data_IF_531988001069
#
_entry.id   IF_531988001069
#
_cell.length_a   1.000
_cell.length_b   1.000
_cell.length_c   1.000
_cell.angle_alpha   90.00
_cell.angle_beta   90.00
_cell.angle_gamma   90.00
#
_symmetry.space_group_name_H-M   'P 1'
#
loop_
_entity.id
_entity.type
_entity.pdbx_description
1 polymer ?
#
# COMPACT_ATOMS: atom_id res chain seq x y z
N UNK A 1 45.94 -0.20 -0.39
CA UNK A 1 45.38 -0.19 -1.39
C UNK A 1 43.67 -0.96 -1.60
N UNK A 2 42.37 0.39 -1.24
CA UNK A 2 42.03 0.01 -0.71
C UNK A 2 40.74 -1.16 -1.65
N UNK A 3 40.03 -2.33 -1.08
CA UNK A 3 39.01 -3.08 -1.70
C UNK A 3 38.19 -3.93 -1.07
N UNK A 4 37.52 -3.50 0.78
CA UNK A 4 36.68 -4.04 1.07
C UNK A 4 35.76 -3.06 2.23
N UNK A 5 35.60 -1.97 1.12
CA UNK A 5 34.46 -0.63 2.61
C UNK A 5 33.35 -0.36 2.11
N UNK A 6 32.67 -1.01 1.23
CA UNK A 6 31.20 -1.06 0.50
C UNK A 6 30.58 -1.88 0.11
N UNK A 7 30.80 -3.22 0.14
CA UNK A 7 29.71 -4.30 -0.24
C UNK A 7 29.49 -4.57 1.07
N UNK A 8 30.12 -4.21 2.19
CA UNK A 8 29.34 -5.58 3.36
C UNK A 8 27.89 -4.38 4.11
N UNK A 9 27.75 -2.80 3.66
CA UNK A 9 26.86 -2.18 3.69
C UNK A 9 25.71 -2.50 2.84
N UNK A 10 26.49 -2.82 1.50
CA UNK A 10 25.02 -3.43 0.54
C UNK A 10 24.35 -4.81 0.89
N UNK A 11 25.39 -5.36 1.45
CA UNK A 11 24.70 -6.81 1.64
C UNK A 11 23.79 -6.27 2.98
N UNK A 12 24.28 -5.79 4.13
CA UNK A 12 23.36 -5.74 5.11
C UNK A 12 22.60 -4.88 5.08
N UNK A 13 22.07 -4.21 4.22
CA UNK A 13 20.73 -3.33 3.94
C UNK A 13 20.02 -4.22 2.97
N UNK A 14 20.83 -5.14 2.08
CA UNK A 14 20.08 -6.11 1.21
C UNK A 14 19.33 -7.13 2.16
N UNK A 15 20.01 -7.96 2.97
CA UNK A 15 19.81 -8.81 3.99
C UNK A 15 19.11 -8.13 4.93
N UNK A 16 18.79 -6.70 5.57
CA UNK A 16 17.84 -6.18 6.20
C UNK A 16 16.41 -5.95 5.58
N UNK A 17 16.56 -5.76 4.54
CA UNK A 17 15.78 -5.50 3.85
C UNK A 17 14.64 -6.72 3.48
N UNK A 18 15.88 -7.77 3.17
CA UNK A 18 15.24 -9.36 2.75
C UNK A 18 14.29 -9.86 4.60
N UNK A 19 14.86 -9.45 5.60
CA UNK A 19 14.41 -9.68 6.34
C UNK A 19 12.95 -9.24 6.68
N UNK A 20 13.00 -8.03 6.63
CA UNK A 20 11.63 -6.66 6.06
C UNK A 20 10.79 -7.69 5.24
N UNK A 21 10.97 -8.00 4.10
CA UNK A 21 10.03 -8.58 3.21
C UNK A 21 9.11 -10.16 3.69
N UNK A 22 10.32 -10.63 4.57
CA UNK A 22 9.60 -11.87 5.30
C UNK A 22 8.90 -11.34 6.07
N UNK A 23 8.48 -10.33 6.75
CA UNK A 23 7.37 -9.82 7.74
C UNK A 23 5.99 -9.46 6.78
N UNK A 24 5.96 -9.38 5.10
CA UNK A 24 4.52 -8.93 4.79
C UNK A 24 4.59 -9.99 4.01
N UNK A 25 3.03 -10.54 3.51
CA UNK A 25 2.92 -11.41 2.27
C UNK A 25 2.11 -10.44 1.00
N UNK A 26 2.36 -10.58 0.28
CA UNK A 26 1.86 -9.85 -1.56
C UNK A 26 0.47 -10.88 -1.83
N UNK A 27 -0.63 -10.50 -1.05
CA UNK A 27 -2.03 -10.51 -1.11
C UNK A 27 -2.77 -10.23 -2.70
N UNK A 28 -3.32 -11.26 -3.21
CA UNK A 28 -4.11 -10.95 -4.34
C UNK A 28 -5.57 -10.30 -4.16
N UNK A 29 -5.89 -9.54 -5.01
CA UNK A 29 -7.48 -8.77 -4.78
C UNK A 29 -8.05 -8.69 -6.07
N UNK A 30 -9.09 -8.74 -6.42
CA UNK A 30 -9.91 -8.60 -7.44
C UNK A 30 -9.21 -9.18 -8.42
N UNK A 31 -9.45 -10.67 -8.04
CA UNK A 31 -8.96 -11.31 -8.96
C UNK A 31 -7.18 -11.55 -9.61
N UNK A 32 -6.49 -10.66 -8.99
CA UNK A 32 -5.05 -10.41 -9.16
C UNK A 32 -4.60 -8.97 -9.73
N UNK A 33 -5.86 -8.63 -10.43
CA UNK A 33 -5.82 -7.05 -10.78
C UNK A 33 -5.17 -5.35 -9.65
N UNK A 34 -5.26 -6.20 -8.46
CA UNK A 34 -4.92 -5.72 -7.27
C UNK A 34 -3.87 -6.25 -6.70
N UNK A 35 -2.65 -6.13 -6.16
CA UNK A 35 -1.70 -6.62 -5.11
C UNK A 35 -1.27 -5.77 -4.48
N UNK A 36 -1.40 -6.21 -2.87
CA UNK A 36 -1.07 -5.28 -1.48
C UNK A 36 -0.70 -5.93 -0.80
N UNK A 37 1.14 -5.90 -0.39
CA UNK A 37 1.60 -6.04 0.56
C UNK A 37 1.14 -5.75 2.13
N UNK A 38 1.08 -6.64 3.14
CA UNK A 38 0.04 -6.94 3.85
C UNK A 38 1.16 -7.16 5.30
N UNK A 39 0.89 -6.62 6.28
CA UNK A 39 1.63 -7.77 7.15
C UNK A 39 1.06 -8.95 7.84
N UNK A 40 2.13 -9.92 8.05
CA UNK A 40 2.10 -11.04 8.41
C UNK A 40 0.70 -11.18 9.74
N UNK A 41 1.03 -10.28 10.35
CA UNK A 41 1.03 -9.86 11.90
C UNK A 41 0.11 -8.90 11.95
N UNK A 42 -1.08 -8.66 12.65
CA UNK A 42 -1.76 -7.54 13.20
C UNK A 42 -3.05 -7.20 12.11
N UNK A 43 -3.12 -6.15 12.05
CA UNK A 43 -4.43 -5.73 10.69
C UNK A 43 -4.22 -6.16 9.37
N UNK A 44 -5.32 -6.93 8.52
CA UNK A 44 -5.24 -7.03 7.32
C UNK A 44 -6.56 -7.32 6.58
N UNK A 45 -6.56 -6.35 5.70
CA UNK A 45 -7.33 -6.15 4.70
C UNK A 45 -7.62 -7.42 3.98
N UNK A 46 -9.08 -7.78 4.08
CA UNK A 46 -9.87 -8.61 3.64
C UNK A 46 -11.02 -8.17 2.54
N UNK A 47 -11.84 -9.08 2.60
CA UNK A 47 -13.03 -8.92 1.42
C UNK A 47 -14.41 -8.02 2.20
N UNK A 48 -14.41 -7.60 3.51
CA UNK A 48 -14.63 -6.62 4.08
C UNK A 48 -14.27 -5.01 3.23
N UNK A 49 -12.93 -4.67 3.29
CA UNK A 49 -12.28 -3.54 1.86
C UNK A 49 -12.80 -3.77 0.25
N UNK A 50 -13.17 -4.63 0.46
CA UNK A 50 -13.82 -5.00 -1.43
C UNK A 50 -15.02 -4.74 -1.22
N UNK A 51 -15.63 -4.85 -0.41
CA UNK A 51 -17.12 -4.42 -0.24
C UNK A 51 -17.29 -3.21 -0.01
N UNK A 52 -16.80 -2.51 1.23
CA UNK A 52 -16.54 -0.97 1.55
C UNK A 52 -16.64 -0.02 -0.26
N UNK A 53 -14.84 -0.70 -0.54
CA UNK A 53 -15.09 0.05 -1.95
C UNK A 53 -16.05 0.00 -3.06
N UNK A 54 -17.07 -1.03 -3.03
CA UNK A 54 -17.87 -1.47 -4.11
C UNK A 54 -19.02 -1.17 -3.61
N UNK A 55 -19.47 -0.28 -2.41
CA UNK A 55 -20.82 0.34 -1.86
C UNK A 55 -20.61 2.16 -1.99
N UNK A 56 -19.28 2.53 -2.59
CA UNK A 56 -18.63 4.01 -2.53
C UNK A 56 -19.53 3.82 -3.88
N UNK A 57 -20.39 5.43 -3.94
CA UNK A 57 -21.04 5.61 -5.15
C UNK A 57 -19.97 6.64 -5.94
N UNK A 58 -18.95 6.54 -6.24
CA UNK A 58 -18.05 7.40 -6.87
C UNK A 58 -18.03 7.69 -8.23
N UNK A 59 -17.88 8.31 -9.22
CA UNK A 59 -17.98 8.70 -10.35
C UNK A 59 -16.40 9.04 -10.92
N UNK A 60 -15.86 8.45 -12.30
CA UNK A 60 -14.62 9.14 -12.89
C UNK A 60 -14.68 10.74 -12.45
N UNK A 61 -13.42 11.28 -11.93
CA UNK A 61 -13.54 12.59 -12.04
C UNK A 61 -13.68 13.50 -10.50
N UNK A 62 -14.18 12.55 -9.27
CA UNK A 62 -14.68 12.29 -8.78
C UNK A 62 -12.87 12.40 -7.59
N UNK A 63 -13.51 13.63 -6.16
CA UNK A 63 -12.91 13.30 -5.11
C UNK A 63 -13.01 12.60 -4.02
N UNK A 64 -11.77 11.77 -3.86
CA UNK A 64 -12.16 10.82 -2.22
C UNK A 64 -11.28 10.71 -0.96
N UNK A 65 -11.68 10.63 0.07
CA UNK A 65 -10.70 10.78 0.75
C UNK A 65 -11.11 9.60 1.86
N UNK A 66 -10.03 8.50 2.38
CA UNK A 66 -10.03 7.43 2.92
C UNK A 66 -9.34 7.80 4.16
N UNK A 67 -10.04 7.53 5.53
CA UNK A 67 -9.50 8.07 6.87
C UNK A 67 -9.23 6.77 7.54
N UNK A 68 -8.05 6.52 8.01
CA UNK A 68 -7.59 5.36 7.99
C UNK A 68 -6.83 4.49 7.30
N UNK A 69 -6.43 4.79 6.24
CA UNK A 69 -6.45 4.25 4.87
C UNK A 69 -5.52 3.15 5.49
N UNK A 70 -4.75 2.29 6.06
CA UNK A 70 -4.00 1.32 6.32
C UNK A 70 -2.97 1.22 5.55
N UNK A 71 -2.96 -0.21 4.94
CA UNK A 71 -2.19 -0.38 3.85
C UNK A 71 -2.90 -0.03 2.27
N UNK A 72 -3.94 0.96 2.24
CA UNK A 72 -4.61 1.08 0.76
C UNK A 72 -5.52 0.56 0.48
N UNK A 73 -6.05 -0.80 1.22
CA UNK A 73 -6.86 -1.85 0.45
C UNK A 73 -8.06 -1.09 0.06
N UNK A 74 -8.98 -0.43 0.29
CA UNK A 74 -10.16 0.09 0.19
C UNK A 74 -10.38 1.04 -0.72
N UNK A 75 -9.01 1.99 -0.84
CA UNK A 75 -8.90 3.48 -1.42
C UNK A 75 -8.44 2.45 -2.99
N UNK A 76 -7.59 1.91 -2.73
CA UNK A 76 -7.04 1.06 -4.04
C UNK A 76 -7.65 -0.13 -5.07
N UNK A 77 -9.23 -0.67 -4.29
CA UNK A 77 -10.17 -1.36 -4.39
C UNK A 77 -10.94 -0.22 -5.40
N UNK A 78 -11.07 0.96 -4.94
CA UNK A 78 -12.05 2.07 -5.48
C UNK A 78 -11.43 2.69 -6.73
N UNK A 79 -10.09 3.28 -6.72
CA UNK A 79 -10.08 3.53 -7.52
C UNK A 79 -9.51 2.29 -8.78
N UNK A 80 -9.39 1.35 -8.64
CA UNK A 80 -9.50 -0.01 -9.72
C UNK A 80 -10.72 -0.22 -10.32
N UNK A 81 -11.77 0.07 -9.58
CA UNK A 81 -13.26 0.25 -10.02
C UNK A 81 -13.51 1.12 -10.89
N UNK A 82 -13.38 2.20 -10.55
CA UNK A 82 -13.31 3.77 -10.41
C UNK A 82 -12.20 4.75 -11.40
N UNK A 83 -11.69 4.29 -12.47
CA UNK A 83 -10.85 5.34 -13.19
C UNK A 83 -11.05 6.90 -13.02
N UNK A 84 -9.46 7.62 -12.93
CA UNK A 84 -9.66 8.52 -12.65
C UNK A 84 -10.01 9.36 -11.73
N UNK A 85 -10.08 8.55 -10.52
CA UNK A 85 -10.38 9.35 -9.30
C UNK A 85 -9.20 10.20 -8.89
N UNK A 86 -9.37 10.93 -8.21
CA UNK A 86 -8.54 11.66 -7.51
C UNK A 86 -8.64 11.51 -5.46
N UNK A 87 -7.68 10.52 -6.10
CA UNK A 87 -8.03 9.39 -4.47
C UNK A 87 -6.56 10.21 -3.28
N UNK A 88 -7.13 10.45 -1.93
CA UNK A 88 -6.30 11.08 -0.78
C UNK A 88 -6.26 10.01 -0.05
N UNK A 89 -5.93 9.43 0.74
CA UNK A 89 -5.60 8.31 1.89
C UNK A 89 -4.95 9.28 3.07
N UNK A 90 -5.24 9.13 4.34
CA UNK A 90 -4.53 9.46 5.25
C UNK A 90 -4.28 8.51 6.14
N UNK A 91 -3.33 8.47 7.17
CA UNK A 91 -2.80 7.31 7.90
C UNK A 91 -2.36 7.88 8.95
N UNK A 92 -2.52 7.23 10.60
CA UNK A 92 -1.56 7.83 11.69
C UNK A 92 -0.23 6.86 12.12
N UNK A 93 -0.56 5.57 11.88
CA UNK A 93 0.72 4.67 11.57
C UNK A 93 1.76 4.91 10.79
N UNK A 94 3.14 5.11 11.18
CA UNK A 94 4.10 5.57 10.15
C UNK A 94 4.55 3.91 9.22
N UNK A 95 4.34 2.96 9.56
CA UNK A 95 4.55 1.82 9.06
C UNK A 95 3.96 1.59 7.99
N UNK A 96 1.87 1.80 8.44
CA UNK A 96 1.28 1.71 7.56
C UNK A 96 0.87 2.76 6.42
N UNK A 97 1.62 3.70 6.60
CA UNK A 97 1.67 4.70 5.51
C UNK A 97 2.37 4.20 4.88
N UNK A 98 3.52 3.98 5.08
CA UNK A 98 4.68 3.51 4.06
C UNK A 98 5.07 2.26 3.43
N UNK A 99 3.63 1.47 3.90
CA UNK A 99 2.96 0.46 3.03
C UNK A 99 1.95 0.73 1.77
N UNK A 100 0.96 1.98 2.28
CA UNK A 100 0.25 2.40 1.80
C UNK A 100 1.09 2.96 0.15
N UNK A 101 2.17 3.74 0.81
CA UNK A 101 2.78 4.32 -0.42
C UNK A 101 3.37 3.08 -1.34
N UNK A 102 3.85 2.13 -0.95
CA UNK A 102 4.58 1.07 -1.42
C UNK A 102 3.24 0.49 -2.23
N UNK A 103 2.35 0.13 -1.73
CA UNK A 103 0.95 -0.38 -2.61
C UNK A 103 0.39 0.32 -3.85
N UNK A 104 0.35 1.57 -3.35
CA UNK A 104 -0.07 2.61 -4.82
C UNK A 104 1.28 3.16 -5.94
N UNK A 105 2.45 2.16 -5.59
CA UNK A 105 3.36 2.71 -6.43
C UNK A 105 3.37 1.29 -6.69
N UNK A 106 3.39 -0.16 -6.03
CA UNK A 106 3.03 -1.52 -6.78
C UNK A 106 1.96 -1.46 -7.89
N UNK A 107 1.00 -0.90 -7.93
CA UNK A 107 -0.30 -1.06 -8.71
C UNK A 107 -0.21 0.25 -9.79
N UNK A 108 0.85 0.69 -9.71
CA UNK A 108 1.20 2.20 -10.56
C UNK A 108 -0.69 3.11 -10.05
N UNK A 109 -1.03 3.29 -9.30
CA UNK A 109 -1.97 4.00 -8.53
C UNK A 109 -1.79 5.41 -8.31
N UNK A 110 -2.04 6.58 -8.61
CA UNK A 110 -1.82 7.70 -8.64
C UNK A 110 -2.03 8.32 -7.41
N UNK A 111 -2.36 7.53 -5.83
CA UNK A 111 -3.24 8.24 -4.61
C UNK A 111 -2.11 9.05 -3.70
N UNK A 112 -2.68 10.54 -3.27
CA UNK A 112 -1.68 11.31 -2.57
C UNK A 112 -2.01 10.58 -1.44
N UNK A 113 -1.14 10.21 -0.71
CA UNK A 113 -0.80 9.60 0.58
C UNK A 113 -0.64 10.39 2.10
N UNK A 114 -1.04 10.73 3.14
CA UNK A 114 -0.85 11.89 3.74
C UNK A 114 -0.50 10.77 5.07
N UNK A 115 0.50 11.44 5.95
CA UNK A 115 0.85 11.13 7.68
C UNK A 115 0.15 11.66 8.58
N UNK A 116 -0.54 11.47 8.76
CA UNK A 116 -1.50 11.98 10.49
C UNK A 116 -0.68 12.82 11.24
N UNK A 117 -1.08 13.15 12.44
CA UNK A 117 -0.03 13.59 13.64
C UNK A 117 -0.98 13.23 14.83
#
# INVERSE_FOLDING_TARGET
MLIYGTDILLLELQCNMKLIQNEFSDDAFLGGRLRLLQPKKGFRAGIDSVLLAASVTACSGDSVLDVGTGAGAVLFCLMNRVPSLRATGIELQEEYYSLALKNSDKNNLKAKILLGD
#
